data_IF_941227871574
#
_entry.id   IF_941227871574
#
_cell.length_a   1.000
_cell.length_b   1.000
_cell.length_c   1.000
_cell.angle_alpha   90.00
_cell.angle_beta   90.00
_cell.angle_gamma   90.00
#
_symmetry.space_group_name_H-M   'P 1'
#
loop_
_entity.id
_entity.type
_entity.pdbx_description
1 polymer ?
#
# COMPACT_ATOMS: atom_id res chain seq x y z
N UNK A 1 -17.23 30.94 -20.76
CA UNK A 1 -15.79 31.54 -19.84
C UNK A 1 -16.60 31.30 -18.53
N UNK A 2 -16.11 30.62 -17.74
CA UNK A 2 -15.90 30.81 -16.13
C UNK A 2 -15.62 31.47 -15.47
N UNK A 3 -16.47 31.91 -14.91
CA UNK A 3 -16.08 33.18 -14.39
C UNK A 3 -14.54 33.67 -13.32
N UNK A 4 -13.59 33.94 -13.46
CA UNK A 4 -12.65 33.94 -12.99
C UNK A 4 -12.28 34.73 -11.64
N UNK A 5 -12.46 34.07 -10.35
CA UNK A 5 -12.17 34.26 -8.65
C UNK A 5 -10.87 34.41 -8.64
N UNK A 6 -10.45 35.64 -7.43
CA UNK A 6 -9.43 35.11 -6.49
C UNK A 6 -9.36 34.01 -5.51
N UNK A 7 -8.52 33.58 -5.20
CA UNK A 7 -8.02 32.67 -3.77
C UNK A 7 -8.48 33.47 -3.44
N UNK A 8 -8.48 32.68 -1.55
CA UNK A 8 -8.73 33.51 -0.21
C UNK A 8 -7.29 33.54 0.42
N UNK A 9 -6.95 34.12 1.58
CA UNK A 9 -6.22 34.33 2.50
C UNK A 9 -5.48 32.11 2.83
N UNK A 10 -3.87 31.82 2.73
CA UNK A 10 -2.95 32.78 2.44
C UNK A 10 -2.29 32.90 1.01
N UNK A 11 -3.53 32.39 -0.09
CA UNK A 11 -2.72 32.61 -1.50
C UNK A 11 -3.32 33.71 -1.99
N UNK A 12 -3.45 34.94 -1.51
CA UNK A 12 -3.87 36.36 -1.90
C UNK A 12 -2.88 37.17 -1.76
N UNK A 13 -1.67 37.45 -1.21
CA UNK A 13 -0.56 38.14 -1.07
C UNK A 13 -0.36 39.19 -2.08
N UNK A 14 0.22 40.35 -1.77
CA UNK A 14 0.55 41.18 -2.94
C UNK A 14 1.56 41.30 -3.12
N UNK A 15 2.77 40.55 -2.26
CA UNK A 15 3.86 40.26 -2.31
C UNK A 15 3.92 38.89 -3.93
N UNK A 16 3.12 38.45 -4.38
CA UNK A 16 3.32 37.56 -5.23
C UNK A 16 4.04 38.11 -6.68
N UNK A 17 4.65 37.09 -7.24
CA UNK A 17 5.15 37.16 -8.23
C UNK A 17 4.83 36.49 -9.46
N UNK A 18 3.81 35.43 -9.25
CA UNK A 18 3.00 34.30 -10.42
C UNK A 18 1.61 34.68 -10.12
N UNK A 19 0.95 34.09 -10.53
CA UNK A 19 -0.65 33.84 -10.31
C UNK A 19 -0.30 32.53 -10.89
N UNK A 20 -1.30 31.28 -9.99
CA UNK A 20 -1.36 30.06 -10.68
C UNK A 20 -2.95 29.93 -11.03
N UNK A 21 -3.69 29.42 -12.32
CA UNK A 21 -4.86 29.72 -12.58
C UNK A 21 -5.50 27.99 -12.50
N UNK A 22 -6.11 27.83 -11.58
CA UNK A 22 -6.79 26.38 -11.75
C UNK A 22 -7.92 26.58 -12.85
N UNK A 23 -8.06 24.81 -12.72
CA UNK A 23 -9.30 24.70 -13.92
C UNK A 23 -10.57 24.85 -13.77
N UNK A 24 -11.08 25.32 -12.81
CA UNK A 24 -12.44 25.89 -12.09
C UNK A 24 -12.01 27.58 -12.42
N UNK A 25 -10.88 28.13 -12.73
CA UNK A 25 -11.32 29.86 -12.64
C UNK A 25 -10.52 30.05 -11.51
N UNK A 26 -9.94 29.47 -10.39
CA UNK A 26 -9.42 30.11 -9.34
C UNK A 26 -7.88 30.51 -9.76
N UNK A 27 -7.24 31.63 -9.57
CA UNK A 27 -6.20 32.21 -9.25
C UNK A 27 -5.56 32.18 -7.81
N UNK A 28 -4.42 32.14 -7.70
CA UNK A 28 -3.89 32.20 -6.48
C UNK A 28 -2.37 32.58 -6.67
N UNK A 29 -2.13 33.83 -6.01
CA UNK A 29 -0.94 34.91 -6.14
C UNK A 29 -0.27 33.80 -5.06
N UNK A 30 1.43 33.36 -5.89
CA UNK A 30 2.35 32.81 -5.08
C UNK A 30 3.57 33.24 -5.62
N UNK A 31 4.76 32.45 -5.04
CA UNK A 31 6.15 33.43 -5.14
C UNK A 31 6.77 32.09 -6.30
N UNK A 32 7.49 32.58 -6.80
CA UNK A 32 8.26 31.51 -7.63
C UNK A 32 9.24 30.92 -6.74
N UNK A 33 10.04 31.49 -6.07
CA UNK A 33 11.16 31.06 -5.13
C UNK A 33 10.73 29.99 -4.20
N UNK A 34 9.27 29.89 -3.63
CA UNK A 34 9.03 28.75 -2.63
C UNK A 34 8.49 27.66 -3.51
N UNK A 35 7.97 27.74 -4.64
CA UNK A 35 7.63 26.75 -5.64
C UNK A 35 8.63 26.00 -6.37
N UNK A 36 9.94 26.66 -6.65
CA UNK A 36 10.78 26.53 -7.20
C UNK A 36 11.81 25.54 -5.96
N UNK A 37 11.82 26.11 -4.97
CA UNK A 37 12.29 25.04 -3.63
C UNK A 37 11.42 23.60 -3.78
N UNK A 38 10.32 24.23 -3.56
CA UNK A 38 9.51 22.71 -3.61
C UNK A 38 9.05 21.92 -4.22
N UNK A 39 9.10 22.56 -5.89
CA UNK A 39 9.36 21.33 -6.95
C UNK A 39 10.71 21.85 -8.55
N UNK A 40 10.52 20.81 -8.42
CA UNK A 40 12.05 20.67 -9.44
C UNK A 40 11.29 20.86 -10.99
N UNK A 41 10.09 20.64 -11.00
CA UNK A 41 9.53 20.68 -12.22
C UNK A 41 9.00 22.08 -12.41
N UNK A 42 8.95 23.26 -11.65
CA UNK A 42 8.61 24.80 -11.31
C UNK A 42 9.91 25.11 -11.11
N UNK A 43 10.75 24.88 -10.82
CA UNK A 43 12.37 25.46 -11.02
C UNK A 43 12.74 24.92 -12.38
N UNK A 44 12.37 24.20 -13.27
CA UNK A 44 12.91 23.83 -14.55
C UNK A 44 12.06 25.15 -15.33
N UNK A 45 10.54 25.16 -15.21
CA UNK A 45 9.70 25.63 -15.80
C UNK A 45 9.93 27.25 -15.90
N UNK A 46 10.73 27.94 -14.99
CA UNK A 46 10.60 29.60 -14.30
C UNK A 46 12.35 29.38 -14.75
N UNK A 47 13.03 28.33 -15.59
CA UNK A 47 14.65 28.74 -15.78
C UNK A 47 14.47 29.11 -17.63
N UNK A 48 13.57 28.15 -17.78
CA UNK A 48 13.44 28.03 -19.39
C UNK A 48 13.24 29.65 -19.81
N UNK A 49 14.08 30.05 -21.06
CA UNK A 49 14.10 31.42 -22.01
C UNK A 49 12.53 31.35 -22.19
N UNK A 50 11.90 32.68 -21.75
CA UNK A 50 11.16 33.00 -22.38
C UNK A 50 11.02 33.59 -23.79
N UNK A 51 10.44 33.32 -24.72
CA UNK A 51 11.03 34.37 -25.96
C UNK A 51 10.58 35.52 -25.44
N UNK A 52 11.33 36.23 -25.61
CA UNK A 52 10.87 38.00 -25.48
C UNK A 52 10.59 38.63 -26.37
N UNK A 53 9.39 39.05 -26.44
CA UNK A 53 8.42 39.93 -26.65
C UNK A 53 9.04 41.05 -26.64
N UNK A 54 10.05 41.66 -27.26
CA UNK A 54 10.78 42.73 -27.01
C UNK A 54 10.29 43.95 -28.05
N UNK A 55 9.23 44.48 -27.84
CA UNK A 55 8.64 45.83 -28.00
C UNK A 55 9.52 46.97 -27.97
N UNK A 56 9.80 47.02 -29.04
CA UNK A 56 11.21 48.28 -29.45
C UNK A 56 9.76 49.47 -29.93
N UNK A 57 9.99 50.47 -29.08
CA UNK A 57 9.22 51.70 -29.88
C UNK A 57 10.10 52.18 -30.59
N UNK A 58 9.98 51.97 -32.31
CA UNK A 58 10.28 53.01 -33.42
C UNK A 58 9.44 52.90 -34.60
N UNK A 59 9.21 54.10 -34.79
CA UNK A 59 8.29 54.46 -35.59
C UNK A 59 8.27 54.34 -36.92
N UNK A 60 7.56 53.37 -38.12
CA UNK A 60 6.65 54.33 -39.51
C UNK A 60 5.89 53.35 -39.85
N UNK A 61 5.08 53.33 -41.15
CA UNK A 61 4.55 52.42 -41.63
C UNK A 61 4.39 52.05 -43.04
N UNK A 62 4.08 50.64 -43.75
CA UNK A 62 3.60 50.51 -44.80
C UNK A 62 3.36 49.18 -44.65
N UNK A 63 2.24 49.06 -45.45
CA UNK A 63 0.93 47.97 -45.36
C UNK A 63 1.16 47.19 -47.06
N UNK A 64 0.42 46.28 -47.56
CA UNK A 64 -0.07 45.00 -47.35
C UNK A 64 0.10 43.91 -47.73
N UNK A 65 -0.57 42.66 -48.02
CA UNK A 65 -1.23 41.81 -47.41
C UNK A 65 -1.14 40.63 -48.13
N UNK A 66 -1.39 39.39 -47.27
CA UNK A 66 -1.89 37.94 -48.11
C UNK A 66 -2.35 37.33 -46.48
N UNK A 67 -3.48 36.56 -47.00
CA UNK A 67 -4.18 35.89 -46.09
C UNK A 67 -3.62 33.90 -46.33
N UNK A 68 -3.55 33.42 -45.32
CA UNK A 68 -3.56 32.36 -45.56
C UNK A 68 -3.71 31.57 -43.99
N UNK A 69 -4.71 30.71 -43.90
CA UNK A 69 -5.14 30.06 -42.46
C UNK A 69 -4.67 28.58 -42.41
N UNK A 70 -3.89 29.28 -41.48
CA UNK A 70 -3.21 28.09 -41.07
C UNK A 70 -3.20 27.98 -39.13
N UNK A 71 -4.99 27.23 -38.45
CA UNK A 71 -4.82 26.91 -37.01
C UNK A 71 -4.27 25.65 -37.19
N UNK A 72 -3.10 25.62 -36.80
CA UNK A 72 -2.55 24.33 -36.27
C UNK A 72 -1.50 25.38 -34.96
N UNK A 73 -1.27 24.69 -33.83
CA UNK A 73 -1.31 25.48 -32.47
C UNK A 73 0.61 25.16 -32.34
N UNK A 74 0.89 26.52 -32.79
CA UNK A 74 2.36 26.98 -32.10
C UNK A 74 2.46 27.13 -30.63
N UNK A 75 2.86 26.98 -29.48
CA UNK A 75 2.95 27.28 -28.61
C UNK A 75 3.46 28.51 -28.07
N UNK A 76 2.99 29.83 -28.63
CA UNK A 76 3.95 31.08 -28.90
C UNK A 76 2.57 32.31 -28.96
N UNK A 77 1.61 32.07 -28.04
CA UNK A 77 0.83 32.85 -27.64
C UNK A 77 1.41 33.87 -26.49
N UNK A 78 1.08 35.16 -26.28
CA UNK A 78 1.52 36.47 -25.65
C UNK A 78 1.36 35.65 -23.73
N UNK A 79 1.97 35.22 -23.20
CA UNK A 79 1.63 34.93 -21.81
C UNK A 79 0.87 35.82 -21.01
N UNK A 80 -0.26 35.20 -21.17
CA UNK A 80 -1.05 36.30 -19.90
C UNK A 80 -0.97 36.82 -18.70
N UNK A 81 -0.77 38.30 -18.65
CA UNK A 81 -0.63 39.27 -17.36
C UNK A 81 -1.69 39.58 -16.82
N UNK A 82 -1.81 39.23 -15.37
CA UNK A 82 -2.80 40.09 -14.43
C UNK A 82 -1.85 40.81 -13.39
N UNK A 83 -2.54 41.94 -13.53
CA UNK A 83 -1.51 42.56 -12.90
C UNK A 83 -0.01 43.41 -13.22
N UNK A 84 0.50 42.82 -14.47
CA UNK A 84 1.94 42.53 -14.36
C UNK A 84 2.34 41.27 -13.89
N UNK A 85 1.60 40.63 -13.56
CA UNK A 85 2.21 39.10 -13.24
C UNK A 85 1.81 37.96 -14.18
N UNK A 86 3.15 37.02 -14.76
CA UNK A 86 2.57 36.18 -14.86
C UNK A 86 1.73 35.51 -14.75
N UNK A 87 0.45 35.04 -14.86
CA UNK A 87 -0.46 33.81 -15.32
C UNK A 87 0.25 32.62 -15.80
N UNK A 88 0.04 30.90 -14.94
CA UNK A 88 0.55 30.08 -15.44
C UNK A 88 -0.73 29.00 -15.39
N UNK A 89 -1.65 27.93 -16.53
CA UNK A 89 -2.78 27.82 -16.08
C UNK A 89 -2.36 26.14 -15.73
N UNK A 90 -2.82 25.47 -14.66
CA UNK A 90 -3.17 23.72 -14.02
C UNK A 90 -4.30 23.81 -14.21
N UNK A 91 -3.93 22.40 -14.37
CA UNK A 91 -5.42 20.97 -14.72
C UNK A 91 -5.98 20.78 -13.70
N UNK A 92 -5.77 20.91 -12.28
CA UNK A 92 -6.27 20.60 -10.85
C UNK A 92 -7.18 21.81 -10.91
N UNK A 93 -8.51 21.49 -10.20
CA UNK A 93 -9.05 22.57 -9.47
C UNK A 93 -8.52 23.21 -8.46
N UNK A 94 -9.51 24.54 -7.83
CA UNK A 94 -9.18 25.00 -6.71
C UNK A 94 -8.79 24.34 -5.69
N UNK A 95 -9.45 23.99 -5.25
CA UNK A 95 -9.40 22.96 -4.09
C UNK A 95 -8.01 21.36 -3.72
N UNK A 96 -7.67 21.04 -5.26
CA UNK A 96 -6.41 20.22 -5.15
C UNK A 96 -5.25 21.16 -5.09
N UNK A 97 -5.03 22.32 -5.73
CA UNK A 97 -4.30 23.54 -5.83
C UNK A 97 -3.94 23.97 -4.14
N UNK A 98 -5.14 24.79 -3.81
CA UNK A 98 -4.76 24.99 -2.53
C UNK A 98 -3.96 23.99 -1.41
N UNK A 99 -4.75 22.59 -1.65
CA UNK A 99 -4.09 21.70 -0.97
C UNK A 99 -2.81 21.20 -1.07
N UNK A 100 -2.20 21.48 -2.14
CA UNK A 100 -0.85 21.21 -2.68
C UNK A 100 0.30 22.54 -2.16
N UNK A 101 -0.43 23.51 -2.67
CA UNK A 101 -0.27 24.81 -2.17
C UNK A 101 0.37 24.94 -0.35
N UNK A 102 -0.43 24.55 0.48
CA UNK A 102 0.13 24.39 2.10
C UNK A 102 1.44 23.43 2.24
N UNK A 103 1.10 22.22 1.49
CA UNK A 103 2.54 21.35 1.50
C UNK A 103 3.45 22.18 0.89
N UNK A 104 3.73 23.29 -0.03
CA UNK A 104 5.23 23.55 -0.49
C UNK A 104 5.55 25.07 0.16
N UNK A 105 4.05 25.38 1.28
CA UNK A 105 4.40 26.72 1.81
C UNK A 105 4.51 26.35 3.46
N UNK A 106 5.03 27.46 4.11
CA UNK A 106 5.75 26.86 6.05
C UNK A 106 4.01 27.21 6.37
N UNK A 107 3.01 26.72 6.08
CA UNK A 107 1.65 26.78 6.79
C UNK A 107 1.59 24.97 7.69
N UNK A 108 0.16 25.24 8.09
CA UNK A 108 -0.07 23.64 8.71
C UNK A 108 -0.40 22.89 7.36
N UNK A 109 -0.01 21.79 7.58
CA UNK A 109 -0.09 20.48 6.00
C UNK A 109 -2.02 20.35 6.66
N UNK A 110 -2.72 20.19 5.54
CA UNK A 110 -4.04 19.88 5.33
C UNK A 110 -3.58 18.11 5.86
N UNK A 111 -5.10 17.74 6.53
CA UNK A 111 -5.72 16.55 6.86
C UNK A 111 -6.16 15.78 5.47
N UNK A 112 -5.75 14.83 5.32
CA UNK A 112 -5.97 14.31 4.00
C UNK A 112 -6.59 12.62 4.41
N UNK A 113 -7.49 13.02 4.91
CA UNK A 113 -7.98 12.00 5.53
C UNK A 113 -9.41 11.02 4.20
N UNK A 114 -9.75 11.37 3.29
CA UNK A 114 -10.62 10.99 2.38
C UNK A 114 -9.85 10.82 1.07
N UNK A 115 -10.03 9.45 0.56
CA UNK A 115 -9.00 8.69 -0.27
C UNK A 115 -8.96 9.08 -1.57
N UNK A 116 -10.30 9.76 -1.98
CA UNK A 116 -9.95 10.62 -3.32
C UNK A 116 -9.60 12.15 -3.23
N UNK A 117 -9.58 12.28 -2.15
CA UNK A 117 -8.65 13.81 -1.69
C UNK A 117 -7.67 13.31 -2.04
N UNK A 118 -6.88 12.35 -1.16
CA UNK A 118 -5.71 12.18 -1.00
C UNK A 118 -5.24 11.60 -2.47
N UNK A 119 -5.73 10.75 -3.21
CA UNK A 119 -5.22 10.29 -4.89
C UNK A 119 -4.97 11.54 -5.76
N UNK A 120 -5.96 12.58 -5.65
CA UNK A 120 -6.12 13.76 -6.39
C UNK A 120 -4.93 14.75 -6.24
N UNK A 121 -4.40 14.71 -4.83
CA UNK A 121 -3.52 15.42 -4.33
C UNK A 121 -2.01 15.09 -4.56
N UNK A 122 -2.30 13.52 -4.14
CA UNK A 122 -1.02 13.12 -4.16
C UNK A 122 -0.68 13.05 -5.87
N UNK A 123 -1.61 12.57 -6.62
CA UNK A 123 -1.23 12.83 -8.82
C UNK A 123 -0.53 14.14 -9.08
N UNK A 124 -1.09 15.52 -8.67
CA UNK A 124 -0.82 16.78 -8.45
C UNK A 124 0.74 16.53 -7.52
N UNK A 125 0.78 16.28 -6.69
CA UNK A 125 2.39 16.38 -6.24
C UNK A 125 3.09 15.45 -6.64
N UNK A 126 3.08 14.57 -8.02
CA UNK A 126 3.97 13.88 -8.54
C UNK A 126 4.13 13.90 -10.23
N UNK A 127 2.76 14.63 -10.51
CA UNK A 127 2.70 15.33 -11.80
C UNK A 127 3.94 17.45 -11.81
N UNK A 128 3.36 17.61 -10.19
CA UNK A 128 4.77 18.84 -10.22
C UNK A 128 6.23 18.55 -10.03
N UNK A 129 6.32 17.39 -9.06
CA UNK A 129 7.28 16.77 -8.52
C UNK A 129 7.90 17.22 -7.37
N UNK A 130 7.20 17.38 -6.23
CA UNK A 130 6.54 17.72 -5.21
C UNK A 130 7.25 16.82 -4.12
N UNK A 131 8.46 16.67 -4.08
CA UNK A 131 9.17 15.59 -4.06
C UNK A 131 8.85 15.60 -2.43
N UNK A 132 9.11 16.60 -1.46
CA UNK A 132 8.94 16.11 0.15
C UNK A 132 7.38 15.64 0.13
N UNK A 133 6.61 16.60 -0.37
CA UNK A 133 4.56 16.28 -0.28
C UNK A 133 4.73 14.71 -1.12
N UNK A 134 5.13 14.13 -2.12
CA UNK A 134 4.99 12.97 -2.66
C UNK A 134 5.46 11.86 -1.17
N UNK A 135 6.39 11.90 -0.63
CA UNK A 135 6.89 11.00 0.11
C UNK A 135 5.65 10.99 1.55
N UNK A 136 5.03 12.30 2.05
CA UNK A 136 4.25 12.32 2.99
C UNK A 136 2.91 11.52 2.54
N UNK A 137 2.70 12.27 1.37
CA UNK A 137 1.22 11.55 0.76
C UNK A 137 1.09 9.92 0.59
N UNK A 138 2.36 8.97 0.46
CA UNK A 138 2.41 7.47 0.59
C UNK A 138 2.42 7.20 1.41
N UNK A 139 2.79 7.39 2.98
CA UNK A 139 3.01 7.03 4.13
C UNK A 139 1.22 7.15 4.53
N UNK A 140 0.55 8.10 4.15
CA UNK A 140 -0.90 8.62 4.48
C UNK A 140 -1.74 7.10 3.66
N UNK A 141 -1.58 7.15 2.45
CA UNK A 141 -1.79 6.35 1.23
C UNK A 141 -1.76 4.93 1.86
N UNK A 142 -0.15 4.72 1.99
CA UNK A 142 0.05 3.04 3.22
C UNK A 142 -1.17 2.85 4.38
N UNK A 143 -1.69 3.96 5.21
CA UNK A 143 -2.45 3.74 6.13
C UNK A 143 -3.70 3.42 5.68
N UNK A 144 -4.52 3.61 4.46
CA UNK A 144 -5.53 2.86 4.21
C UNK A 144 -5.41 1.47 3.41
N UNK A 145 -4.40 1.08 3.18
CA UNK A 145 -4.16 -0.34 2.66
C UNK A 145 -5.12 -1.45 3.64
N UNK A 146 -5.29 -1.35 4.76
CA UNK A 146 -6.25 -2.49 5.37
C UNK A 146 -6.87 -2.42 5.31
N UNK A 147 -8.21 -1.18 4.85
CA UNK A 147 -9.47 -0.85 4.86
C UNK A 147 -10.40 -1.36 3.10
N UNK A 148 -8.94 -0.39 2.25
CA UNK A 148 -9.63 -0.47 0.72
C UNK A 148 -8.22 -0.88 0.35
N UNK A 149 -7.48 -2.13 0.44
CA UNK A 149 -6.18 -2.51 -0.24
C UNK A 149 -6.23 -2.32 -1.88
N UNK A 150 -7.42 -2.80 -2.43
CA UNK A 150 -7.51 -2.81 -4.58
C UNK A 150 -7.82 -1.28 -4.71
N UNK A 151 -8.29 0.19 -3.90
CA UNK A 151 -8.24 0.99 -4.19
C UNK A 151 -6.51 1.82 -3.91
N UNK A 152 -5.96 1.46 -2.64
CA UNK A 152 -5.16 1.47 -2.50
C UNK A 152 -3.94 1.14 -3.45
N UNK A 153 -4.12 0.30 -3.74
CA UNK A 153 -3.13 -0.71 -4.84
C UNK A 153 -3.48 -0.16 -6.55
N UNK A 154 -4.45 0.40 -6.55
CA UNK A 154 -4.51 0.64 -7.97
C UNK A 154 -3.98 2.16 -8.29
N UNK A 155 -4.40 3.03 -6.90
CA UNK A 155 -3.31 4.54 -6.63
C UNK A 155 -1.78 4.59 -7.16
N UNK A 156 -1.17 3.67 -6.10
CA UNK A 156 0.08 3.27 -6.34
C UNK A 156 0.80 2.99 -7.71
N UNK A 157 -0.32 1.85 -8.86
CA UNK A 157 0.27 1.51 -9.72
C UNK A 157 0.28 2.41 -10.69
N UNK A 158 -0.93 3.52 -10.67
CA UNK A 158 -0.92 4.11 -11.10
C UNK A 158 0.14 5.49 -11.32
N UNK A 159 0.97 5.51 -10.10
CA UNK A 159 2.15 6.31 -10.04
C UNK A 159 3.06 5.81 -9.78
N UNK A 160 3.46 4.31 -10.55
CA UNK A 160 4.53 3.70 -9.91
C UNK A 160 5.24 3.24 -8.70
N UNK A 161 4.31 3.87 -7.80
CA UNK A 161 4.88 3.65 -6.15
C UNK A 161 4.95 1.83 -5.89
N UNK A 162 5.91 1.36 -5.85
CA UNK A 162 5.87 -0.03 -5.80
C UNK A 162 5.90 -0.60 -4.67
N UNK A 163 6.60 0.31 -3.95
CA UNK A 163 6.55 0.08 -2.34
C UNK A 163 5.08 0.02 -1.87
N UNK A 164 4.19 0.97 -2.01
CA UNK A 164 2.76 1.17 -1.68
C UNK A 164 2.48 0.15 -2.04
N UNK A 165 2.01 -0.17 -3.74
CA UNK A 165 1.42 -0.99 -4.60
C UNK A 165 1.87 -2.42 -3.61
N UNK A 166 3.08 -3.05 -2.96
CA UNK A 166 2.94 -4.14 -2.38
C UNK A 166 2.75 -4.05 -1.48
N UNK A 167 2.50 -3.22 0.14
CA UNK A 167 1.48 -3.38 1.09
C UNK A 167 0.04 -3.32 0.75
N UNK A 168 -0.44 -2.28 -0.31
CA UNK A 168 -1.55 -2.89 -0.20
C UNK A 168 -1.84 -4.32 -1.16
N UNK A 169 -1.18 -4.69 -1.81
CA UNK A 169 -1.05 -6.22 -1.76
C UNK A 169 -1.17 -7.02 -0.80
N UNK A 170 -0.14 -7.09 0.01
CA UNK A 170 -0.12 -7.74 0.99
C UNK A 170 -1.53 -7.71 2.09
N UNK A 171 -1.81 -6.21 2.07
CA UNK A 171 -3.65 -5.91 2.82
C UNK A 171 -4.38 -6.95 2.08
N UNK A 172 -4.23 -6.55 1.17
CA UNK A 172 -5.54 -7.31 -0.26
C UNK A 172 -5.61 -9.05 0.66
N UNK A 173 -4.62 -9.67 1.52
CA UNK A 173 -4.72 -11.21 1.60
C UNK A 173 -5.46 -11.11 2.96
N UNK A 174 -6.16 -10.05 3.51
CA UNK A 174 -7.01 -9.91 4.44
C UNK A 174 -8.90 -10.30 4.00
N UNK A 175 -8.57 -10.16 2.99
CA UNK A 175 -9.96 -10.66 2.33
C UNK A 175 -10.00 -11.36 1.35
N UNK A 176 -11.45 -11.93 1.10
CA UNK A 176 -11.74 -12.94 0.36
C UNK A 176 -11.45 -12.24 -1.41
N UNK A 177 -10.99 -12.83 -2.15
CA UNK A 177 -11.42 -12.41 -3.76
C UNK A 177 -12.38 -11.92 -3.72
N UNK A 178 -14.12 -12.73 -3.62
CA UNK A 178 -15.54 -12.35 -3.59
C UNK A 178 -15.50 -10.82 -2.49
N UNK A 179 -14.64 -10.59 -1.55
CA UNK A 179 -15.07 -9.33 -1.13
C UNK A 179 -14.15 -8.38 -1.87
N UNK A 180 -12.82 -8.49 -2.29
CA UNK A 180 -12.31 -8.06 -3.07
C UNK A 180 -12.61 -7.31 -4.48
N UNK A 181 -13.47 -7.86 -4.92
CA UNK A 181 -14.74 -7.80 -5.86
C UNK A 181 -15.87 -6.85 -5.43
N UNK A 182 -16.17 -7.72 -4.96
CA UNK A 182 -17.42 -6.45 -4.34
C UNK A 182 -17.34 -5.13 -4.07
N UNK A 183 -15.95 -4.97 -3.70
CA UNK A 183 -15.56 -3.36 -2.72
C UNK A 183 -15.66 -3.19 -3.87
N UNK A 184 -15.24 -3.37 -4.77
CA UNK A 184 -14.59 -2.13 -5.95
C UNK A 184 -13.65 -1.39 -5.87
N UNK A 185 -12.76 -0.60 -6.73
CA UNK A 185 -12.09 0.60 -7.13
C UNK A 185 -12.29 1.00 -8.73
N UNK A 186 -12.56 2.62 -8.12
CA UNK A 186 -12.91 2.85 -9.49
C UNK A 186 -11.59 3.27 -10.13
N UNK A 187 -10.88 3.43 -9.30
CA UNK A 187 -9.27 3.38 -9.63
C UNK A 187 -8.55 2.52 -10.76
N UNK A 188 -9.54 1.35 -10.52
CA UNK A 188 -9.23 -0.22 -11.58
C UNK A 188 -8.90 0.56 -12.52
N UNK A 189 -9.54 1.64 -13.08
CA UNK A 189 -10.07 1.68 -14.34
C UNK A 189 -9.10 2.80 -15.07
N UNK A 190 -7.92 3.17 -14.40
CA UNK A 190 -6.62 3.67 -14.88
C UNK A 190 -5.05 3.26 -14.67
N UNK A 191 -5.83 2.01 -14.29
CA UNK A 191 -4.28 0.82 -14.27
C UNK A 191 -4.19 0.07 -15.89
N UNK A 192 -3.24 -0.24 -16.21
CA UNK A 192 -3.27 -1.51 -16.96
C UNK A 192 -3.47 -2.82 -16.24
N UNK A 193 -4.47 -3.61 -17.52
CA UNK A 193 -4.69 -4.90 -16.92
C UNK A 193 -4.10 -5.60 -16.44
N UNK A 194 -2.76 -5.55 -16.94
CA UNK A 194 -1.37 -6.52 -16.47
C UNK A 194 -1.40 -6.26 -15.38
N UNK A 195 -1.49 -5.33 -14.43
CA UNK A 195 -1.25 -5.11 -13.15
C UNK A 195 -2.51 -5.55 -12.05
N UNK A 196 -3.26 -5.89 -12.90
CA UNK A 196 -4.49 -6.43 -11.70
C UNK A 196 -4.34 -8.00 -12.18
N UNK A 197 -3.67 -8.43 -13.03
CA UNK A 197 -3.44 -9.61 -13.03
C UNK A 197 -2.24 -10.14 -12.32
N UNK A 198 -1.15 -8.88 -12.29
CA UNK A 198 -0.24 -9.31 -11.31
C UNK A 198 -0.65 -9.69 -9.74
N UNK A 199 -1.40 -8.56 -9.56
CA UNK A 199 -2.20 -8.92 -8.38
C UNK A 199 -2.93 -10.15 -7.58
N UNK A 200 -3.74 -10.71 -8.84
CA UNK A 200 -4.48 -12.02 -8.89
C UNK A 200 -3.55 -13.03 -8.90
N UNK A 201 -2.27 -13.15 -9.85
CA UNK A 201 -1.37 -14.00 -9.72
C UNK A 201 -0.35 -14.16 -7.96
N UNK A 202 -0.67 -12.61 -7.57
CA UNK A 202 0.25 -12.96 -6.18
C UNK A 202 -0.99 -13.36 -5.27
N UNK A 203 -2.14 -13.74 -5.28
CA UNK A 203 -3.06 -13.60 -4.06
C UNK A 203 -3.64 -15.41 -4.53
N UNK A 204 -3.29 -15.81 -5.79
CA UNK A 204 -3.50 -17.36 -5.82
C UNK A 204 -2.01 -17.82 -5.72
N UNK A 205 -1.01 -17.49 -5.91
CA UNK A 205 0.41 -18.44 -5.51
C UNK A 205 0.60 -17.96 -4.24
N UNK A 206 -0.17 -17.09 -3.17
CA UNK A 206 -0.36 -17.41 -1.51
C UNK A 206 -1.34 -18.37 -1.14
N UNK A 207 -2.66 -18.44 -2.21
CA UNK A 207 -3.72 -19.61 -1.30
C UNK A 207 -3.09 -20.91 -2.13
N UNK A 208 -1.89 -20.79 -3.04
CA UNK A 208 -1.88 -22.29 -3.04
C UNK A 208 -0.49 -22.33 -2.27
N UNK A 209 0.62 -22.10 -1.98
CA UNK A 209 1.40 -22.15 -0.83
C UNK A 209 0.66 -22.83 0.18
N UNK A 210 -0.25 -22.20 0.80
CA UNK A 210 -1.10 -23.04 2.02
C UNK A 210 -1.62 -24.25 1.58
N UNK A 211 -1.92 -24.06 0.70
CA UNK A 211 -2.84 -25.67 -0.07
C UNK A 211 -2.07 -26.66 0.81
N UNK A 212 -0.72 -26.95 0.84
CA UNK A 212 -0.07 -27.94 1.38
C UNK A 212 -0.17 -28.06 3.00
N UNK A 213 -0.49 -26.88 3.71
CA UNK A 213 -0.12 -26.63 4.92
C UNK A 213 -0.59 -27.89 6.14
N UNK A 214 -1.69 -29.08 5.65
CA UNK A 214 -2.10 -29.84 6.80
C UNK A 214 -1.47 -31.29 6.11
N UNK A 215 -1.00 -31.30 4.78
CA UNK A 215 -0.70 -32.79 3.67
C UNK A 215 0.62 -33.08 4.05
N UNK A 216 2.01 -31.82 4.20
CA UNK A 216 2.60 -31.45 4.37
C UNK A 216 3.48 -31.08 5.76
N UNK A 217 4.22 -31.57 6.64
CA UNK A 217 4.46 -30.81 7.56
C UNK A 217 5.96 -30.81 7.80
N UNK A 218 6.50 -30.70 6.46
CA UNK A 218 8.19 -30.82 6.87
C UNK A 218 8.49 -29.09 7.19
N UNK A 219 7.85 -28.31 6.99
CA UNK A 219 7.56 -27.06 7.16
C UNK A 219 8.03 -26.98 8.63
N UNK A 220 7.54 -27.85 9.36
CA UNK A 220 7.78 -27.20 11.22
C UNK A 220 9.01 -27.93 11.89
N UNK A 221 9.85 -26.64 12.10
CA UNK A 221 10.76 -27.35 12.89
C UNK A 221 10.88 -28.37 13.74
N UNK A 222 11.69 -29.54 14.06
CA UNK A 222 12.18 -30.18 15.15
C UNK A 222 12.13 -30.04 16.37
N UNK A 223 11.84 -30.37 17.11
CA UNK A 223 11.33 -30.08 19.18
C UNK A 223 9.64 -29.27 19.49
N UNK A 224 10.10 -28.90 20.62
CA UNK A 224 9.04 -28.33 21.19
C UNK A 224 9.43 -26.74 21.40
N UNK A 225 7.90 -25.95 20.88
CA UNK A 225 8.17 -24.36 20.46
C UNK A 225 7.78 -24.50 21.77
N UNK A 226 8.52 -22.87 22.29
CA UNK A 226 8.68 -21.92 23.30
C UNK A 226 8.59 -20.49 23.43
N UNK A 227 7.77 -19.67 23.97
CA UNK A 227 8.14 -18.34 23.75
C UNK A 227 8.68 -17.83 24.75
N UNK A 228 9.98 -17.10 23.84
CA UNK A 228 10.78 -16.76 24.73
C UNK A 228 10.33 -15.45 25.04
N UNK A 229 9.76 -14.96 26.47
CA UNK A 229 9.41 -13.72 26.93
C UNK A 229 10.83 -12.64 26.75
N UNK A 230 11.94 -12.43 26.68
CA UNK A 230 12.63 -11.88 26.76
C UNK A 230 13.13 -11.29 25.04
N UNK A 231 12.86 -11.91 24.73
CA UNK A 231 13.10 -11.26 22.75
C UNK A 231 12.56 -9.93 22.77
N UNK A 232 13.87 -9.36 22.09
CA UNK A 232 13.50 -7.69 21.86
C UNK A 232 12.39 -7.63 20.55
N UNK A 233 12.07 -8.61 19.58
CA UNK A 233 11.39 -8.73 18.23
C UNK A 233 10.07 -10.07 18.55
N UNK A 234 8.82 -9.63 18.21
CA UNK A 234 7.72 -10.53 17.96
C UNK A 234 8.12 -11.85 16.98
N UNK A 235 8.84 -11.44 16.18
CA UNK A 235 8.92 -12.67 14.94
C UNK A 235 10.23 -13.40 15.41
N UNK A 236 11.17 -13.15 16.53
CA UNK A 236 11.99 -14.15 17.01
C UNK A 236 11.69 -14.35 18.30
N UNK A 237 10.51 -14.24 18.44
CA UNK A 237 10.19 -14.88 19.84
C UNK A 237 9.97 -16.84 20.12
N UNK A 238 9.70 -17.13 19.32
CA UNK A 238 9.43 -18.86 19.11
C UNK A 238 11.18 -19.26 19.47
N UNK A 239 11.07 -19.99 20.12
CA UNK A 239 12.27 -21.02 20.04
C UNK A 239 11.84 -22.86 20.13
N UNK A 240 12.98 -23.05 19.29
CA UNK A 240 12.29 -24.86 19.24
C UNK A 240 13.58 -25.91 19.90
N UNK A 241 12.75 -26.37 21.11
CA UNK A 241 13.91 -26.93 21.57
C UNK A 241 13.82 -28.66 21.29
N UNK A 242 14.72 -29.08 20.30
CA UNK A 242 15.18 -29.96 19.85
C UNK A 242 15.04 -31.46 20.81
N UNK A 243 15.57 -31.03 21.79
CA UNK A 243 15.30 -32.20 22.71
C UNK A 243 14.10 -32.95 23.24
N UNK A 244 13.21 -32.35 22.87
CA UNK A 244 11.69 -32.51 23.60
C UNK A 244 10.47 -32.40 22.15
N UNK A 245 9.82 -33.08 22.15
CA UNK A 245 8.50 -33.20 21.26
C UNK A 245 7.44 -33.11 22.15
N UNK A 246 6.36 -32.01 21.38
CA UNK A 246 5.67 -31.73 21.64
C UNK A 246 4.60 -32.31 22.23
N UNK A 247 3.20 -32.37 23.13
CA UNK A 247 2.49 -32.57 23.41
C UNK A 247 1.48 -33.15 22.66
N UNK A 248 1.35 -32.60 21.64
CA UNK A 248 0.68 -33.09 20.19
C UNK A 248 1.00 -34.66 19.75
N UNK A 249 2.30 -34.82 20.05
CA UNK A 249 2.98 -35.85 19.56
C UNK A 249 3.35 -37.19 20.24
N UNK A 250 4.13 -36.28 21.58
CA UNK A 250 4.48 -37.40 22.83
C UNK A 250 2.80 -37.61 23.55
N UNK A 251 1.88 -37.42 23.65
CA UNK A 251 0.85 -37.61 24.38
C UNK A 251 0.45 -39.33 24.23
N UNK A 252 -0.06 -39.78 25.44
CA UNK A 252 -0.19 -41.41 24.99
C UNK A 252 -1.78 -41.86 25.18
N UNK A 253 -2.73 -40.76 25.76
CA UNK A 253 -3.87 -41.12 25.85
C UNK A 253 -4.88 -40.69 24.89
N UNK A 254 -4.50 -39.75 23.76
CA UNK A 254 -5.31 -39.09 22.37
C UNK A 254 -4.91 -39.80 21.12
N UNK A 255 -5.47 -40.18 20.40
CA UNK A 255 -6.06 -40.82 19.34
C UNK A 255 -4.58 -39.85 18.37
N UNK A 256 -3.62 -40.89 17.55
CA UNK A 256 -2.94 -40.31 16.55
C UNK A 256 -3.29 -40.21 15.22
N UNK A 257 -3.15 -39.42 14.62
CA UNK A 257 -3.61 -39.22 13.21
C UNK A 257 -2.39 -40.04 12.28
N UNK A 258 -2.56 -41.15 11.46
CA UNK A 258 -1.43 -42.04 11.06
C UNK A 258 -1.24 -41.57 9.45
N UNK A 259 -2.12 -41.07 9.21
CA UNK A 259 -2.12 -40.64 7.63
C UNK A 259 -1.16 -39.51 7.45
N UNK A 260 -0.77 -38.67 8.13
CA UNK A 260 0.25 -37.78 7.80
C UNK A 260 1.19 -37.78 8.85
N UNK A 261 2.88 -37.86 8.54
CA UNK A 261 4.12 -38.03 9.35
C UNK A 261 4.12 -36.95 10.30
N UNK A 262 4.35 -35.95 11.35
CA UNK A 262 5.16 -35.35 11.85
C UNK A 262 6.09 -35.14 11.70
N UNK A 263 7.40 -35.71 11.70
CA UNK A 263 8.35 -36.11 11.70
C UNK A 263 9.43 -37.63 11.95
N UNK A 264 10.25 -37.78 10.67
CA UNK A 264 10.89 -38.86 10.13
C UNK A 264 12.11 -38.91 11.46
N UNK A 265 12.57 -40.24 12.20
CA UNK A 265 13.03 -40.14 13.22
C UNK A 265 14.59 -40.96 12.42
N UNK A 266 16.03 -40.79 13.39
CA UNK A 266 17.40 -41.27 12.66
C UNK A 266 17.23 -42.87 12.50
N UNK A 267 16.28 -43.44 13.17
CA UNK A 267 16.34 -45.04 13.46
C UNK A 267 15.06 -45.95 12.45
N UNK A 268 14.01 -44.55 11.52
CA UNK A 268 13.65 -45.19 10.19
C UNK A 268 12.23 -44.89 10.83
N UNK A 269 12.08 -44.86 12.31
CA UNK A 269 10.74 -44.66 12.83
C UNK A 269 10.19 -43.56 12.53
N UNK A 270 8.62 -42.88 12.63
CA UNK A 270 7.78 -41.91 12.30
C UNK A 270 6.97 -41.56 13.37
N UNK A 271 7.15 -40.27 13.86
CA UNK A 271 6.04 -39.94 14.89
C UNK A 271 4.81 -39.17 14.21
N UNK A 272 4.11 -39.69 14.80
CA UNK A 272 2.46 -38.68 14.60
C UNK A 272 1.78 -38.29 15.55
N UNK A 273 1.11 -37.09 14.65
CA UNK A 273 0.53 -36.28 15.75
C UNK A 273 -0.48 -36.55 16.19
N UNK A 274 -1.70 -35.56 17.11
CA UNK A 274 -2.67 -36.02 17.60
C UNK A 274 -4.01 -35.69 16.79
N UNK A 275 -5.29 -36.52 16.36
CA UNK A 275 -5.97 -36.23 15.58
C UNK A 275 -6.52 -34.70 16.21
N UNK A 276 -6.70 -34.12 17.60
CA UNK A 276 -7.08 -32.64 17.89
C UNK A 276 -6.14 -31.51 17.31
N UNK A 277 -5.17 -31.95 17.18
CA UNK A 277 -4.00 -31.02 16.88
C UNK A 277 -3.86 -30.89 14.81
N UNK A 278 -4.12 -32.31 14.46
CA UNK A 278 -4.30 -32.26 13.02
C UNK A 278 -5.52 -31.14 12.47
N UNK A 279 -6.56 -31.24 13.41
CA UNK A 279 -7.80 -30.60 13.11
C UNK A 279 -8.14 -29.36 13.42
N UNK A 280 -6.83 -28.67 14.11
CA UNK A 280 -6.50 -27.48 14.29
C UNK A 280 -5.84 -27.38 13.06
N UNK A 281 -4.47 -27.96 12.47
CA UNK A 281 -3.53 -27.52 11.25
C UNK A 281 -4.59 -27.35 10.10
N UNK A 282 -5.47 -28.64 9.95
CA UNK A 282 -6.56 -28.57 8.67
C UNK A 282 -7.41 -27.53 8.64
N UNK A 283 -8.12 -26.92 10.10
CA UNK A 283 -8.38 -25.16 10.18
C UNK A 283 -8.01 -24.19 10.01
N UNK A 284 -6.59 -24.12 9.97
CA UNK A 284 -6.18 -23.58 9.71
C UNK A 284 -5.53 -22.96 8.17
N UNK A 285 -5.44 -24.28 7.86
CA UNK A 285 -5.37 -24.37 6.03
C UNK A 285 -6.71 -23.87 5.42
N UNK A 286 -7.97 -24.04 6.15
CA UNK A 286 -8.91 -23.45 5.44
C UNK A 286 -9.14 -22.24 5.14
N UNK A 287 -9.05 -21.76 6.44
CA UNK A 287 -9.05 -20.47 6.36
C UNK A 287 -7.80 -20.05 5.63
N UNK A 288 -6.23 -20.09 5.74
CA UNK A 288 -5.81 -19.71 5.32
C UNK A 288 -5.60 -19.64 4.12
N UNK A 289 -6.29 -20.73 3.00
CA UNK A 289 -6.27 -20.97 1.43
C UNK A 289 -7.47 -20.00 1.17
N UNK A 290 -8.44 -19.65 2.18
CA UNK A 290 -9.55 -17.94 1.59
C UNK A 290 -8.86 -16.72 1.80
N UNK A 291 -7.93 -16.84 3.46
CA UNK A 291 -6.97 -15.61 3.02
C UNK A 291 -5.81 -15.58 3.93
N UNK A 292 -5.14 -15.50 3.33
CA UNK A 292 -3.62 -16.18 3.28
C UNK A 292 -2.78 -15.08 3.93
N UNK A 293 -3.12 -14.98 5.42
CA UNK A 293 -2.48 -14.08 6.36
C UNK A 293 -2.62 -14.82 7.54
N UNK A 294 -1.10 -14.02 8.38
CA UNK A 294 -1.31 -14.55 9.95
C UNK A 294 -2.20 -13.91 10.89
N UNK A 295 -2.89 -12.92 10.38
CA UNK A 295 -3.94 -13.06 10.76
C UNK A 295 -5.19 -13.30 11.49
N UNK A 296 -5.30 -14.53 10.44
CA UNK A 296 -6.28 -15.40 10.55
C UNK A 296 -6.31 -16.62 11.90
N UNK A 297 -4.71 -16.67 11.66
CA UNK A 297 -4.54 -18.21 13.18
C UNK A 297 -4.23 -17.04 14.31
N UNK A 298 -3.93 -15.75 14.69
CA UNK A 298 -4.16 -14.73 15.43
C UNK A 298 -5.40 -14.54 15.85
N UNK A 299 -6.20 -14.87 15.39
CA UNK A 299 -7.54 -13.97 15.99
C UNK A 299 -8.21 -14.71 17.12
N UNK A 300 -8.71 -14.04 17.83
CA UNK A 300 -9.17 -14.48 19.27
C UNK A 300 -10.05 -15.81 19.20
N UNK A 301 -11.00 -15.73 18.08
CA UNK A 301 -11.86 -16.82 17.63
C UNK A 301 -11.07 -17.77 17.13
N UNK A 302 -10.21 -17.84 16.40
CA UNK A 302 -9.78 -18.55 16.16
C UNK A 302 -8.76 -19.72 17.22
N UNK A 303 -8.31 -19.05 18.23
CA UNK A 303 -7.44 -18.90 19.35
C UNK A 303 -8.13 -19.58 20.38
N UNK A 304 -9.27 -19.03 20.56
CA UNK A 304 -10.22 -19.70 21.37
C UNK A 304 -10.58 -21.08 21.11
N UNK A 305 -11.33 -21.11 19.87
CA UNK A 305 -11.83 -22.49 18.72
C UNK A 305 -10.51 -23.34 19.13
N UNK A 306 -9.58 -23.43 18.87
CA UNK A 306 -8.32 -23.89 19.51
C UNK A 306 -7.99 -24.94 20.74
N UNK A 307 -8.60 -23.97 21.41
CA UNK A 307 -8.42 -24.46 22.72
C UNK A 307 -9.47 -25.20 23.34
N UNK A 308 -10.69 -24.92 22.54
CA UNK A 308 -12.29 -25.41 22.83
C UNK A 308 -12.12 -27.23 21.90
N UNK A 309 -11.42 -27.25 20.92
CA UNK A 309 -11.14 -28.52 20.22
C UNK A 309 -9.88 -29.45 20.78
N UNK A 310 -8.82 -28.72 21.62
CA UNK A 310 -7.66 -29.26 22.30
C UNK A 310 -8.09 -30.07 23.38
N UNK A 311 -7.86 -31.89 23.07
CA UNK A 311 -8.60 -32.38 24.02
C UNK A 311 -8.99 -32.64 25.09
N UNK A 312 -10.55 -31.90 24.57
CA UNK A 312 -11.52 -31.82 26.34
C UNK A 312 -11.30 -32.65 27.54
N UNK A 313 -10.94 -34.14 27.06
CA UNK A 313 -10.78 -35.00 28.69
C UNK A 313 -9.12 -35.16 29.06
N UNK A 314 -8.07 -34.93 28.23
CA UNK A 314 -7.22 -35.12 28.55
C UNK A 314 -5.99 -34.41 29.27
N UNK A 315 -5.83 -34.82 30.38
CA UNK A 315 -5.04 -34.24 31.15
C UNK A 315 -3.51 -33.62 31.07
N UNK A 316 -3.20 -34.78 30.15
CA UNK A 316 -1.53 -34.58 29.17
C UNK A 316 -1.97 -33.12 28.68
N UNK A 317 -2.40 -33.18 27.49
CA UNK A 317 -2.62 -31.98 26.41
C UNK A 317 -2.99 -30.87 27.29
N UNK A 318 -3.38 -31.13 28.26
CA UNK A 318 -4.42 -29.81 28.68
C UNK A 318 -3.51 -29.06 30.37
N UNK A 319 -2.33 -29.70 30.40
CA UNK A 319 -1.44 -28.94 31.21
C UNK A 319 -0.78 -27.48 30.74
N UNK A 320 -0.40 -26.71 31.86
CA UNK A 320 -0.09 -25.29 31.32
C UNK A 320 1.13 -26.14 30.47
N UNK A 321 2.04 -25.99 30.40
CA UNK A 321 2.79 -26.52 29.20
C UNK A 321 2.44 -26.49 28.13
N UNK A 322 1.52 -27.92 27.85
CA UNK A 322 0.86 -27.86 26.83
C UNK A 322 0.33 -26.91 25.96
N UNK A 323 -0.49 -26.01 26.69
CA UNK A 323 -0.73 -24.69 26.10
C UNK A 323 -0.22 -23.61 25.59
N UNK A 324 1.07 -23.19 26.80
CA UNK A 324 2.02 -22.64 26.63
C UNK A 324 2.66 -23.11 24.37
N UNK A 325 2.99 -24.41 24.63
CA UNK A 325 3.66 -25.12 23.21
C UNK A 325 2.72 -24.93 22.16
N UNK A 326 1.31 -24.93 22.30
CA UNK A 326 0.50 -24.63 21.26
C UNK A 326 0.18 -23.16 20.98
N UNK A 327 0.45 -21.96 22.51
CA UNK A 327 0.66 -21.07 21.93
C UNK A 327 1.53 -20.67 20.78
N UNK A 328 2.72 -20.99 21.47
CA UNK A 328 3.81 -20.49 20.74
C UNK A 328 3.71 -21.26 19.05
N UNK A 329 3.36 -22.31 18.66
CA UNK A 329 3.14 -23.00 17.92
C UNK A 329 2.51 -21.65 16.69
N UNK A 330 1.14 -21.31 17.25
CA UNK A 330 0.47 -20.12 16.75
C UNK A 330 1.07 -19.29 16.69
N UNK A 331 1.83 -18.82 17.44
CA UNK A 331 2.93 -17.45 17.11
C UNK A 331 3.33 -17.78 15.62
N UNK A 332 4.07 -18.79 15.78
CA UNK A 332 4.98 -19.22 14.60
C UNK A 332 4.66 -19.49 13.71
N UNK A 333 3.68 -20.54 13.42
CA UNK A 333 2.52 -20.71 12.12
C UNK A 333 1.81 -18.77 11.72
N UNK A 334 1.90 -18.27 12.39
CA UNK A 334 1.32 -17.10 11.85
C UNK A 334 2.28 -16.10 11.42
N UNK A 335 3.79 -16.29 11.96
CA UNK A 335 5.00 -15.72 11.30
C UNK A 335 5.21 -16.24 10.12
N UNK A 336 5.35 -17.39 9.90
CA UNK A 336 5.73 -18.63 8.84
C UNK A 336 4.43 -17.79 7.54
N UNK A 337 3.63 -18.01 7.71
CA UNK A 337 2.87 -17.69 7.24
C UNK A 337 2.91 -15.62 6.46
N UNK A 338 3.13 -15.26 7.46
CA UNK A 338 3.39 -13.53 7.06
C UNK A 338 4.43 -13.31 6.35
N UNK A 339 5.77 -14.10 6.89
CA UNK A 339 6.92 -14.50 6.18
C UNK A 339 7.14 -14.83 4.38
N UNK A 340 6.22 -16.40 4.18
CA UNK A 340 5.72 -16.60 3.24
C UNK A 340 5.46 -15.51 1.89
N UNK A 341 4.15 -15.14 2.84
CA UNK A 341 3.41 -14.25 1.97
C UNK A 341 4.14 -12.74 1.56
N UNK A 342 5.27 -12.24 2.43
CA UNK A 342 6.14 -11.04 2.35
C UNK A 342 7.23 -12.12 1.04
N UNK A 343 7.55 -12.99 1.18
CA UNK A 343 8.62 -13.45 0.02
C UNK A 343 7.87 -13.09 -1.31
N UNK A 344 7.11 -13.79 -1.49
CA UNK A 344 6.10 -14.13 -2.42
C UNK A 344 6.15 -12.38 -3.14
N UNK A 345 5.71 -11.77 -2.29
CA UNK A 345 5.40 -10.21 -2.40
C UNK A 345 6.67 -9.62 -3.06
N UNK A 346 7.92 -9.92 -2.46
CA UNK A 346 9.00 -9.14 -2.71
C UNK A 346 9.74 -9.69 -4.25
N UNK A 347 9.21 -11.19 -4.59
CA UNK A 347 9.59 -11.70 -5.68
C UNK A 347 8.54 -11.44 -7.38
N UNK A 348 7.89 -10.66 -6.70
CA UNK A 348 6.54 -10.19 -7.94
C UNK A 348 6.34 -8.60 -7.89
N UNK A 349 6.35 -8.17 -9.27
CA UNK A 349 6.86 -6.56 -9.27
C UNK A 349 5.21 -6.33 -10.27
N UNK A 350 4.80 -5.05 -9.00
CA UNK A 350 3.38 -4.93 -9.41
C UNK A 350 2.75 -3.54 -10.38
N UNK A 351 4.64 -2.57 -10.49
CA UNK A 351 4.06 -1.29 -11.03
C UNK A 351 5.18 -1.70 -12.72
#
# INVERSE_FOLDING_TARGET
>A
MSKIHEAGHPFNKPSADLVLRSSDGVDFHVHKCILAEASSFFETMFSLPQAEAKGSPDSSPLSPPASSNAKHGSPGGPQELKEGLPVVDVSEDSKIIDRLLHFCYPYDNPELNDLDELAAVLSAAVKYDVGATTKLLRHSLSKHASAAPMRVYAIAVSHGLEDEARIAARASLRFTLKDLTLQGARELSSIPALSYQHLMQYILRCEAEFSTLATNLSWIPVGTPSIDDSAASPRSSVQWNAANLPPWVTCQYCPAEKVVPYQALPNGGVHFPKQWWMSLVQSARQQLIERPTGDVVRAPSFIDASFDQMAQNCLTCRLPRAVQSLKAFLHYLASEVDTKTTEIAMNTRFC
#
